data_IF_781412592056
#
_entry.id   IF_781412592056
#
_cell.length_a   1.000
_cell.length_b   1.000
_cell.length_c   1.000
_cell.angle_alpha   90.00
_cell.angle_beta   90.00
_cell.angle_gamma   90.00
#
_symmetry.space_group_name_H-M   'P 1'
#
loop_
_entity.id
_entity.type
_entity.pdbx_description
1 polymer ?
#
# COMPACT_ATOMS: atom_id res chain seq x y z
N UNK A 1 -11.75 -14.32 0.68
CA UNK A 1 -10.45 -14.07 0.66
C UNK A 1 -9.73 -15.22 0.70
N UNK A 2 -8.78 -15.12 1.26
CA UNK A 2 -8.04 -16.37 1.54
C UNK A 2 -8.92 -17.73 1.32
N UNK A 3 -9.96 -18.31 2.22
CA UNK A 3 -10.49 -19.01 2.23
C UNK A 3 -10.83 -19.68 0.60
N UNK A 4 -10.56 -18.99 -0.22
CA UNK A 4 -10.92 -18.94 -1.41
C UNK A 4 -10.00 -19.19 -2.42
N UNK A 5 -8.72 -19.58 -1.42
CA UNK A 5 -7.05 -19.70 -2.33
C UNK A 5 -6.99 -21.33 -2.33
N UNK A 6 -6.36 -21.59 -3.50
CA UNK A 6 -5.80 -23.31 -3.35
C UNK A 6 -4.45 -23.71 -3.77
N UNK A 7 -3.98 -23.96 -2.39
CA UNK A 7 -2.47 -24.92 -2.55
C UNK A 7 -2.28 -25.08 -4.28
N UNK A 8 -1.01 -24.68 -5.01
CA UNK A 8 -0.43 -23.95 -5.95
C UNK A 8 -1.54 -23.32 -7.29
N UNK A 9 -2.25 -22.87 -6.92
CA UNK A 9 -3.24 -21.40 -7.49
C UNK A 9 -2.41 -20.77 -8.35
N UNK A 10 -2.65 -20.41 -9.48
CA UNK A 10 -2.32 -19.35 -9.97
C UNK A 10 -3.26 -17.99 -9.67
N UNK A 11 -2.78 -17.05 -8.94
CA UNK A 11 -3.62 -15.69 -8.93
C UNK A 11 -2.43 -14.71 -9.58
N UNK A 12 -3.43 -13.31 -9.42
CA UNK A 12 -3.25 -12.39 -10.11
C UNK A 12 -2.62 -11.65 -8.64
N UNK A 13 -1.45 -10.76 -7.92
CA UNK A 13 -1.44 -10.16 -7.06
C UNK A 13 -0.37 -9.24 -7.49
N UNK A 14 -0.38 -8.43 -6.54
CA UNK A 14 0.54 -6.82 -6.27
C UNK A 14 1.18 -7.04 -5.41
N UNK A 15 2.54 -7.20 -4.79
CA UNK A 15 3.20 -7.47 -3.61
C UNK A 15 4.26 -6.76 -3.50
N UNK A 16 3.97 -6.14 -2.39
CA UNK A 16 5.59 -5.39 -1.88
C UNK A 16 6.42 -6.13 -1.09
N UNK A 17 7.63 -6.40 -1.38
CA UNK A 17 8.66 -7.23 -0.41
C UNK A 17 9.64 -6.28 0.08
N UNK A 18 10.32 -6.34 1.33
CA UNK A 18 11.68 -5.94 1.34
C UNK A 18 12.53 -6.81 2.27
N UNK A 19 13.45 -6.68 1.98
CA UNK A 19 14.45 -8.21 2.56
C UNK A 19 15.87 -7.61 3.01
N UNK A 20 16.38 -7.67 4.32
CA UNK A 20 17.76 -7.71 4.70
C UNK A 20 17.98 -8.65 5.82
N UNK A 21 19.53 -8.13 6.06
CA UNK A 21 19.99 -8.99 7.38
C UNK A 21 21.18 -8.22 7.80
N UNK A 22 21.61 -6.87 7.65
CA UNK A 22 21.83 -6.02 8.17
C UNK A 22 21.37 -5.98 9.71
N UNK A 23 22.10 -6.02 10.58
CA UNK A 23 22.41 -5.65 12.10
C UNK A 23 21.17 -4.49 12.31
N UNK A 24 19.94 -4.78 12.91
CA UNK A 24 18.90 -3.31 13.03
C UNK A 24 18.30 -2.57 12.31
N UNK A 25 18.28 -3.39 11.25
CA UNK A 25 17.55 -2.52 9.79
C UNK A 25 16.47 -3.10 10.21
N UNK A 26 15.03 -2.10 10.18
CA UNK A 26 14.07 -2.37 10.06
C UNK A 26 13.49 -2.10 8.77
N UNK A 27 13.16 -3.62 7.84
CA UNK A 27 12.27 -3.53 6.42
C UNK A 27 10.93 -2.87 7.09
N UNK A 28 10.53 -2.56 5.72
CA UNK A 28 8.79 -2.13 6.05
C UNK A 28 8.58 -2.67 4.07
N UNK A 29 7.35 -3.73 4.18
CA UNK A 29 6.38 -3.39 3.53
C UNK A 29 5.17 -3.60 3.39
N UNK A 30 4.02 -2.32 2.26
CA UNK A 30 3.35 -1.62 2.43
C UNK A 30 2.45 -1.95 1.24
N UNK A 31 1.30 -2.26 0.99
CA UNK A 31 0.27 -2.38 -0.46
C UNK A 31 -0.96 -1.15 0.20
N UNK A 32 -0.98 -0.01 -1.16
CA UNK A 32 -2.07 1.12 -0.77
C UNK A 32 -3.19 0.72 -1.70
N UNK A 33 -4.62 0.57 -1.32
CA UNK A 33 -5.80 0.53 -2.20
C UNK A 33 -7.06 2.13 -1.94
N UNK A 34 -6.63 2.38 -2.93
CA UNK A 34 -8.10 3.38 -3.68
C UNK A 34 -9.60 3.22 -4.12
N UNK A 35 -10.44 3.07 -3.91
CA UNK A 35 -11.81 2.58 -4.36
C UNK A 35 -12.51 3.88 -4.87
N UNK A 36 -12.80 4.09 -6.40
CA UNK A 36 -14.13 5.35 -6.50
C UNK A 36 -15.12 4.64 -6.29
N UNK A 37 -15.86 6.10 -6.24
CA UNK A 37 -17.18 6.04 -6.18
C UNK A 37 -18.08 6.00 -6.95
N UNK A 38 -17.91 6.20 -8.11
CA UNK A 38 -18.20 5.43 -9.44
C UNK A 38 -17.87 4.13 -9.32
N UNK A 39 -18.80 2.87 -9.55
CA UNK A 39 -18.76 1.44 -9.61
C UNK A 39 -18.21 1.21 -11.22
N UNK A 40 -18.14 1.73 -12.50
CA UNK A 40 -17.71 1.82 -13.17
C UNK A 40 -16.56 1.85 -13.42
N UNK A 41 -15.73 2.66 -12.53
CA UNK A 41 -14.32 2.59 -13.33
C UNK A 41 -13.28 1.92 -11.68
N UNK A 42 -12.16 1.77 -12.50
CA UNK A 42 -11.21 0.83 -11.57
C UNK A 42 -11.10 1.43 -10.58
N UNK A 43 -10.27 0.56 -9.20
CA UNK A 43 -9.39 1.37 -8.43
C UNK A 43 -8.25 1.21 -8.53
N UNK A 44 -7.50 1.92 -7.88
CA UNK A 44 -5.72 1.79 -7.65
C UNK A 44 -5.22 1.24 -6.75
N UNK A 45 -4.24 0.15 -6.89
CA UNK A 45 -3.18 -0.25 -6.26
C UNK A 45 -1.62 0.47 -6.25
N UNK A 46 -1.34 0.37 -4.97
CA UNK A 46 -0.16 1.03 -4.85
C UNK A 46 0.74 -0.03 -3.65
N UNK A 47 2.21 -0.21 -4.26
CA UNK A 47 2.71 -0.97 -3.51
C UNK A 47 4.34 0.44 -3.15
N UNK A 48 4.79 -0.14 -1.94
CA UNK A 48 5.90 0.73 -0.80
C UNK A 48 7.02 -0.39 -0.25
N UNK A 49 7.83 -0.32 -0.67
CA UNK A 49 8.96 -1.22 0.54
C UNK A 49 10.21 0.05 0.48
N UNK A 50 10.28 0.14 2.02
CA UNK A 50 11.51 1.07 2.54
C UNK A 50 12.26 0.14 3.86
N UNK A 51 13.31 1.45 4.01
CA UNK A 51 14.08 0.47 5.17
C UNK A 51 13.70 1.58 6.53
N UNK A 52 14.03 1.36 7.62
CA UNK A 52 13.94 2.26 8.69
C UNK A 52 13.02 3.27 8.81
N UNK A 53 11.48 2.65 8.03
CA UNK A 53 10.12 3.27 7.99
C UNK A 53 9.70 2.39 8.82
N UNK A 54 8.95 2.94 10.36
CA UNK A 54 7.41 2.43 10.84
C UNK A 54 6.43 2.04 9.88
N UNK A 55 5.95 1.05 10.77
CA UNK A 55 5.04 0.04 9.77
C UNK A 55 3.18 1.20 10.06
N UNK A 56 3.11 2.04 10.52
CA UNK A 56 2.02 3.04 10.14
C UNK A 56 2.47 4.14 9.32
N UNK A 57 3.91 4.70 9.22
CA UNK A 57 4.21 5.75 8.37
C UNK A 57 3.89 5.20 6.88
N UNK A 58 4.74 4.06 6.86
CA UNK A 58 4.93 2.72 5.62
C UNK A 58 3.71 2.33 4.91
N UNK A 59 2.51 2.49 5.74
CA UNK A 59 1.02 2.63 4.87
C UNK A 59 0.45 3.13 4.61
N UNK A 60 0.58 4.48 5.34
CA UNK A 60 0.28 5.96 4.91
C UNK A 60 0.74 6.00 3.94
N UNK A 61 1.84 6.26 3.61
CA UNK A 61 2.61 6.47 1.96
C UNK A 61 1.44 5.46 1.19
N UNK A 62 1.97 4.63 1.47
CA UNK A 62 1.22 3.42 -0.17
C UNK A 62 -0.60 3.84 0.13
N UNK A 63 -1.35 4.01 1.02
CA UNK A 63 -2.50 4.74 0.85
C UNK A 63 -2.54 6.14 0.12
N UNK A 64 -1.83 6.53 0.57
CA UNK A 64 -1.46 8.18 0.07
C UNK A 64 -1.37 8.21 -1.70
N UNK A 65 -0.63 7.48 -1.92
CA UNK A 65 -0.06 7.04 -3.42
C UNK A 65 -0.90 6.19 -4.52
N UNK A 66 -1.76 5.19 -3.45
CA UNK A 66 -3.30 4.67 -3.99
C UNK A 66 -4.03 5.70 -4.69
N UNK A 67 -4.52 6.79 -3.68
CA UNK A 67 -5.53 7.69 -3.62
C UNK A 67 -4.82 8.93 -4.67
N UNK A 68 -3.69 9.22 -4.89
CA UNK A 68 -3.07 10.16 -5.63
C UNK A 68 -2.96 9.84 -7.19
N UNK A 69 -2.59 8.88 -7.41
CA UNK A 69 -2.87 8.11 -8.69
C UNK A 69 -4.55 7.94 -9.10
N UNK A 70 -5.50 7.46 -8.10
CA UNK A 70 -6.82 7.50 -8.38
C UNK A 70 -7.09 9.04 -8.83
N UNK A 71 -6.98 10.19 -7.91
CA UNK A 71 -7.28 11.05 -8.41
C UNK A 71 -6.89 11.82 -9.39
N UNK A 72 -5.51 11.68 -10.04
CA UNK A 72 -4.87 11.57 -11.73
C UNK A 72 -5.96 11.45 -12.41
N UNK A 73 -6.02 10.05 -12.29
CA UNK A 73 -6.88 9.61 -13.34
C UNK A 73 -8.34 10.01 -13.49
N UNK A 74 -8.77 10.23 -12.42
CA UNK A 74 -10.25 11.07 -12.41
C UNK A 74 -9.75 12.37 -12.55
N UNK A 75 -8.91 12.68 -12.55
CA UNK A 75 -8.90 14.68 -13.19
C UNK A 75 -9.36 15.38 -11.90
N UNK A 76 -9.02 14.66 -10.78
CA UNK A 76 -8.76 15.67 -9.49
C UNK A 76 -8.00 16.68 -9.55
N UNK A 77 -8.23 17.84 -8.71
CA UNK A 77 -6.85 18.74 -8.94
C UNK A 77 -5.87 17.87 -7.80
N UNK A 78 -4.56 17.63 -7.87
CA UNK A 78 -3.61 17.08 -7.16
C UNK A 78 -2.92 18.75 -7.08
N UNK A 79 -2.37 18.88 -5.71
CA UNK A 79 -1.04 18.99 -5.21
C UNK A 79 0.03 18.90 -4.34
N UNK A 80 1.40 18.17 -5.29
CA UNK A 80 1.97 18.05 -4.54
C UNK A 80 2.86 18.31 -3.60
N UNK A 81 2.30 19.42 -3.24
CA UNK A 81 2.87 20.22 -1.73
C UNK A 81 2.50 20.62 -0.63
N UNK A 82 0.92 19.76 -0.52
CA UNK A 82 0.10 19.90 0.17
C UNK A 82 0.19 18.66 1.36
N UNK A 83 0.13 19.11 2.10
CA UNK A 83 0.14 18.12 3.64
C UNK A 83 -0.52 16.65 3.30
N UNK A 84 -0.05 15.65 4.10
CA UNK A 84 -0.54 14.17 3.87
C UNK A 84 -2.38 14.13 3.80
N UNK A 85 -2.59 15.25 5.51
CA UNK A 85 -3.75 14.99 6.24
C UNK A 85 -4.79 15.81 4.88
N UNK A 86 -4.35 16.91 4.59
CA UNK A 86 -5.02 18.15 3.75
C UNK A 86 -5.13 17.40 2.49
N UNK A 87 -4.70 16.42 1.79
CA UNK A 87 -4.72 16.08 0.89
C UNK A 87 -5.88 14.77 0.88
N UNK A 88 -6.05 14.01 1.98
CA UNK A 88 -6.83 13.08 2.48
C UNK A 88 -8.30 13.59 2.41
N UNK A 89 -8.49 15.14 3.21
CA UNK A 89 -9.55 15.18 3.22
C UNK A 89 -10.15 15.86 1.97
N UNK A 90 -9.09 16.86 0.77
CA UNK A 90 -9.77 16.71 -0.43
C UNK A 90 -10.09 15.97 -0.99
N UNK A 91 -9.67 14.49 -1.06
CA UNK A 91 -10.16 13.75 -1.94
C UNK A 91 -11.44 13.00 -1.50
N UNK A 92 -11.19 13.23 0.42
CA UNK A 92 -12.91 12.62 0.99
C UNK A 92 -14.35 13.94 0.74
N UNK A 93 -13.77 14.75 0.56
CA UNK A 93 -14.27 15.83 0.23
C UNK A 93 -14.99 15.96 -1.12
N UNK A 94 -13.97 15.56 -2.00
CA UNK A 94 -14.38 15.52 -3.80
C UNK A 94 -15.48 14.71 -4.04
N UNK A 95 -16.19 13.37 -3.35
CA UNK A 95 -16.92 12.93 -2.87
C UNK A 95 -16.31 11.78 -4.82
N UNK A 96 -15.55 11.64 -4.71
CA UNK A 96 -14.94 10.98 -6.13
C UNK A 96 -14.34 9.70 -5.77
N UNK A 97 -13.76 9.84 -4.43
CA UNK A 97 -12.76 8.45 -3.72
C UNK A 97 -13.76 8.18 -2.47
N UNK A 98 -14.33 6.90 -2.78
CA UNK A 98 -15.27 6.71 -1.68
C UNK A 98 -14.43 5.48 -0.06
N UNK A 99 -13.16 5.36 -0.82
CA UNK A 99 -12.81 4.49 0.51
C UNK A 99 -11.28 3.95 -0.41
N UNK A 100 -10.01 4.27 1.30
CA UNK A 100 -8.43 3.97 1.11
C UNK A 100 -8.74 3.43 2.21
N UNK A 101 -8.11 2.41 1.97
CA UNK A 101 -7.02 1.43 2.76
C UNK A 101 -5.51 1.07 3.08
N UNK A 102 -4.77 1.00 3.78
CA UNK A 102 -3.85 -0.12 3.38
C UNK A 102 -3.25 -0.80 4.63
N UNK A 103 -2.65 -2.13 4.07
CA UNK A 103 -1.34 -2.78 4.54
C UNK A 103 -0.60 -3.22 4.80
N UNK A 104 0.21 -3.29 5.71
CA UNK A 104 1.70 -2.88 6.10
C UNK A 104 2.50 -3.87 6.73
N UNK A 105 3.70 -4.40 6.71
CA UNK A 105 4.07 -5.25 7.73
C UNK A 105 6.08 -4.28 7.95
N UNK A 106 6.28 -5.20 9.24
CA UNK A 106 7.84 -4.25 9.46
C UNK A 106 8.18 -5.17 10.43
N UNK A 107 9.44 -5.30 9.52
CA UNK A 107 9.96 -6.46 11.33
C UNK A 107 12.16 -5.95 10.88
N UNK A 108 12.91 -6.11 12.26
CA UNK A 108 14.09 -5.57 12.41
C UNK A 108 15.02 -6.80 12.33
N UNK A 109 16.15 -6.80 11.77
CA UNK A 109 17.04 -7.77 11.62
C UNK A 109 17.64 -8.01 12.44
N UNK A 110 17.99 -9.35 12.91
CA UNK A 110 18.48 -9.61 13.89
C UNK A 110 19.93 -9.81 13.91
N UNK A 111 20.95 -9.09 15.64
CA UNK A 111 22.42 -9.03 14.88
C UNK A 111 23.17 -10.93 14.61
N UNK A 112 22.22 -12.00 14.75
CA UNK A 112 23.08 -13.32 14.31
C UNK A 112 22.98 -13.21 13.00
N UNK A 113 22.91 -12.17 11.86
CA UNK A 113 23.10 -12.31 10.40
C UNK A 113 22.09 -13.07 9.39
N UNK A 114 20.73 -13.79 10.17
CA UNK A 114 19.56 -14.16 9.40
C UNK A 114 18.92 -12.80 8.51
N UNK A 115 18.47 -13.20 7.54
CA UNK A 115 17.57 -12.70 6.86
C UNK A 115 16.39 -12.70 7.48
N UNK A 116 16.05 -11.37 7.53
CA UNK A 116 14.46 -10.85 7.72
C UNK A 116 13.53 -10.45 6.68
N UNK A 117 12.38 -11.10 5.79
CA UNK A 117 11.83 -10.66 4.74
C UNK A 117 10.32 -10.24 5.22
N UNK A 118 9.46 -9.08 4.77
CA UNK A 118 8.40 -8.49 4.89
C UNK A 118 7.63 -8.50 3.42
N UNK A 119 6.67 -9.04 4.24
CA UNK A 119 5.63 -8.84 2.41
C UNK A 119 4.44 -8.62 2.91
N UNK A 120 3.91 -7.19 2.37
CA UNK A 120 2.71 -7.19 2.15
C UNK A 120 2.00 -7.54 0.65
N UNK A 121 0.59 -8.11 0.63
CA UNK A 121 -0.01 -8.24 -0.75
C UNK A 121 -1.59 -7.85 -0.85
N UNK A 122 -1.47 -7.73 -2.35
CA UNK A 122 -3.40 -7.64 -2.52
C UNK A 122 -2.80 -8.83 -3.65
N UNK A 123 -4.25 -9.96 -3.55
CA UNK A 123 -4.19 -11.27 -4.14
C UNK A 123 -5.72 -11.40 -4.61
N UNK A 124 -5.77 -11.13 -6.20
CA UNK A 124 -7.00 -11.50 -6.33
C UNK A 124 -8.02 -12.67 -6.34
N UNK A 125 -8.81 -13.08 -5.71
CA UNK A 125 -8.94 -14.31 -5.17
C UNK A 125 -10.38 -14.21 -6.59
N UNK A 126 -10.21 -15.41 -7.51
CA UNK A 126 -11.57 -15.61 -8.61
C UNK A 126 -12.09 -17.19 -7.83
#
# INVERSE_FOLDING_TARGET
>A
GVKMLLPGQVVFAVVAEASTNEPSRLGAAAIGLAIPADPNHHGYISEHHAFGQRQQPAGEYAEDLAASMLATVLGVPFDPDQAWDQRKEQWLLSGEIVKTMNISCTAEAQDDGRWVTVVSAVVFCG
#
